data_IF_671799765460
#
_entry.id   IF_671799765460
#
_cell.length_a   1.000
_cell.length_b   1.000
_cell.length_c   1.000
_cell.angle_alpha   90.00
_cell.angle_beta   90.00
_cell.angle_gamma   90.00
#
_symmetry.space_group_name_H-M   'P 1'
#
loop_
_entity.id
_entity.type
_entity.pdbx_description
1 polymer ?
#
# COMPACT_ATOMS: atom_id res chain seq x y z
N UNK A 1 -8.71 35.75 23.42
CA UNK A 1 -9.21 33.87 23.90
C UNK A 1 -9.20 33.46 22.35
N UNK A 2 -7.69 33.19 21.82
CA UNK A 2 -7.09 32.26 20.49
C UNK A 2 -8.70 30.96 19.97
N UNK A 3 -8.67 31.31 19.36
CA UNK A 3 -10.25 30.70 18.47
C UNK A 3 -9.09 28.85 18.46
N UNK A 4 -9.68 28.20 18.66
CA UNK A 4 -9.16 27.09 18.31
C UNK A 4 -9.30 26.43 16.75
N UNK A 5 -7.51 26.53 16.16
CA UNK A 5 -7.88 25.57 14.75
C UNK A 5 -9.07 24.98 14.54
N UNK A 6 -10.14 24.86 13.64
CA UNK A 6 -11.05 23.99 12.92
C UNK A 6 -10.31 22.21 12.41
N UNK A 7 -9.37 23.14 12.05
CA UNK A 7 -8.32 21.74 11.88
C UNK A 7 -8.02 20.69 12.60
N UNK A 8 -7.65 21.39 13.96
CA UNK A 8 -6.68 20.67 15.17
C UNK A 8 -8.07 19.94 15.76
N UNK A 9 -9.15 20.84 15.75
CA UNK A 9 -10.29 20.33 16.48
C UNK A 9 -10.82 18.78 15.89
N UNK A 10 -11.05 18.80 13.97
CA UNK A 10 -11.02 17.93 13.57
C UNK A 10 -10.16 16.66 13.19
N UNK A 11 -9.04 16.94 13.68
CA UNK A 11 -8.06 16.25 13.81
C UNK A 11 -8.04 15.46 14.75
N UNK A 12 -8.13 15.93 16.03
CA UNK A 12 -8.14 15.37 17.18
C UNK A 12 -9.39 14.51 17.59
N UNK A 13 -10.66 14.82 17.02
CA UNK A 13 -11.53 13.92 16.97
C UNK A 13 -11.31 12.73 15.88
N UNK A 14 -10.67 12.63 15.14
CA UNK A 14 -10.64 11.25 14.80
C UNK A 14 -9.53 10.60 15.33
N UNK A 15 -8.28 11.06 16.39
CA UNK A 15 -7.08 10.49 16.78
C UNK A 15 -7.60 10.01 18.26
N UNK A 16 -8.51 11.24 19.06
CA UNK A 16 -8.21 11.13 20.28
C UNK A 16 -8.80 9.28 21.33
N UNK A 17 -9.85 8.75 20.31
CA UNK A 17 -10.28 7.37 20.77
C UNK A 17 -8.91 5.87 20.88
N UNK A 18 -8.22 5.84 19.52
CA UNK A 18 -7.16 5.59 19.09
C UNK A 18 -5.61 5.90 20.10
N UNK A 19 -5.71 6.92 20.38
CA UNK A 19 -4.88 7.56 21.07
C UNK A 19 -4.91 7.20 22.80
N UNK A 20 -5.71 7.08 23.30
CA UNK A 20 -5.99 6.82 24.54
C UNK A 20 -6.22 5.31 24.51
N UNK A 21 -6.56 4.84 24.00
CA UNK A 21 -6.99 3.06 23.69
C UNK A 21 -5.41 2.71 24.26
N UNK A 22 -5.76 1.01 24.98
CA UNK A 22 -4.52 0.29 25.10
C UNK A 22 -4.32 -0.35 23.64
N UNK A 23 -3.00 -0.42 23.42
CA UNK A 23 -2.59 0.05 22.26
C UNK A 23 -1.97 -1.96 22.12
N UNK A 24 -2.64 -2.45 20.94
CA UNK A 24 -1.96 -3.64 21.06
C UNK A 24 -0.43 -4.39 20.33
N UNK A 25 0.05 -4.44 21.48
CA UNK A 25 1.35 -4.54 22.06
C UNK A 25 2.23 -4.99 21.16
N UNK A 26 2.17 -5.36 19.85
CA UNK A 26 3.26 -5.63 18.98
C UNK A 26 2.89 -5.23 17.20
N UNK A 27 3.81 -5.56 16.17
CA UNK A 27 3.99 -4.77 14.79
C UNK A 27 3.97 -6.12 14.27
N UNK A 28 2.99 -6.91 14.16
CA UNK A 28 3.16 -8.46 13.42
C UNK A 28 1.34 -8.40 12.65
N UNK A 29 1.71 -9.77 12.65
CA UNK A 29 0.05 -10.05 11.51
C UNK A 29 -0.68 -10.12 12.58
N UNK A 30 -2.09 -8.97 11.76
CA UNK A 30 -2.85 -8.62 12.46
C UNK A 30 -3.83 -9.97 13.20
N UNK A 31 -4.00 -9.99 14.78
CA UNK A 31 -4.68 -10.78 15.45
C UNK A 31 -4.91 -9.91 16.85
N UNK A 32 -5.22 -10.72 17.62
CA UNK A 32 -6.02 -9.91 19.06
C UNK A 32 -5.04 -9.45 19.86
N UNK A 33 -3.40 -9.40 19.88
CA UNK A 33 -2.69 -9.28 20.18
C UNK A 33 -2.10 -8.68 19.21
N UNK A 34 -1.87 -8.39 18.23
CA UNK A 34 -0.86 -7.96 17.02
C UNK A 34 -1.68 -7.15 16.00
N UNK A 35 -1.44 -5.88 15.77
CA UNK A 35 -1.55 -4.40 14.49
C UNK A 35 -0.45 -4.73 13.10
N UNK A 36 -0.81 -4.48 11.94
CA UNK A 36 -0.06 -4.21 10.80
C UNK A 36 -1.12 -3.50 9.66
N UNK A 37 -0.32 -2.62 9.44
CA UNK A 37 -0.73 -1.61 8.09
C UNK A 37 -0.40 -2.14 6.83
N UNK A 38 -0.42 -3.69 6.89
CA UNK A 38 -0.05 -3.93 5.36
C UNK A 38 -0.90 -4.95 5.23
N UNK A 39 -2.13 -5.07 6.26
CA UNK A 39 -3.33 -5.40 5.77
C UNK A 39 -4.35 -4.46 6.45
N UNK A 40 -4.06 -3.21 5.68
CA UNK A 40 -5.33 -1.67 6.02
C UNK A 40 -7.15 -2.55 5.81
N UNK A 41 -7.77 -1.71 6.53
CA UNK A 41 -9.42 -1.70 7.16
C UNK A 41 -9.55 -2.74 8.32
N UNK A 42 -11.46 -2.47 8.21
CA UNK A 42 -11.86 -3.13 9.68
C UNK A 42 -11.68 -4.87 9.73
N UNK A 43 -11.38 -5.22 8.77
CA UNK A 43 -11.84 -6.49 8.42
C UNK A 43 -10.48 -6.87 8.72
N UNK A 44 -10.31 -8.14 9.62
CA UNK A 44 -8.97 -9.05 10.26
C UNK A 44 -8.90 -9.74 8.48
N UNK A 45 -7.78 -9.84 8.01
CA UNK A 45 -7.39 -11.20 7.11
C UNK A 45 -6.78 -12.17 7.76
N UNK A 46 -7.06 -13.14 7.29
CA UNK A 46 -6.50 -14.44 8.18
C UNK A 46 -5.57 -15.23 7.47
N UNK A 47 -4.36 -15.90 8.19
CA UNK A 47 -2.94 -16.57 6.99
C UNK A 47 -3.56 -17.67 6.48
N UNK A 48 -4.57 -18.16 6.05
CA UNK A 48 -4.87 -19.11 5.42
C UNK A 48 -5.18 -18.08 3.72
N UNK A 49 -6.09 -17.07 3.85
CA UNK A 49 -6.15 -15.83 3.37
C UNK A 49 -5.03 -15.27 2.89
N UNK A 50 -4.16 -14.72 3.41
CA UNK A 50 -3.11 -14.65 2.93
C UNK A 50 -2.21 -15.18 2.59
N UNK A 51 -2.02 -16.62 2.68
CA UNK A 51 -1.09 -17.45 1.94
C UNK A 51 -1.67 -17.47 0.49
N UNK A 52 -2.85 -17.51 0.29
CA UNK A 52 -3.84 -17.72 -1.10
C UNK A 52 -3.58 -16.83 -1.51
N UNK A 53 -3.46 -15.39 -1.07
CA UNK A 53 -3.08 -14.17 -2.26
C UNK A 53 -2.04 -13.94 -2.42
N UNK A 54 -0.77 -14.66 -1.78
CA UNK A 54 0.43 -14.52 -1.76
C UNK A 54 0.73 -15.95 -3.04
N UNK A 55 -0.17 -16.62 -2.97
CA UNK A 55 0.46 -17.58 -3.90
C UNK A 55 -0.11 -16.92 -5.40
N UNK A 56 -1.37 -16.47 -5.50
CA UNK A 56 -1.88 -15.64 -6.58
C UNK A 56 -0.75 -14.74 -6.96
N UNK A 57 -0.70 -13.63 -5.96
CA UNK A 57 0.68 -12.72 -6.48
C UNK A 57 2.13 -13.31 -7.12
N UNK A 58 2.74 -14.15 -6.53
CA UNK A 58 3.59 -15.07 -7.07
C UNK A 58 3.27 -15.75 -8.53
N UNK A 59 2.03 -16.09 -9.00
CA UNK A 59 1.94 -16.57 -10.40
C UNK A 59 2.01 -14.99 -11.41
N UNK A 60 1.79 -14.22 -10.74
CA UNK A 60 1.56 -13.07 -11.75
C UNK A 60 2.62 -11.99 -11.70
N UNK A 61 4.02 -12.34 -11.37
CA UNK A 61 5.02 -11.59 -10.89
C UNK A 61 5.51 -10.54 -10.09
N UNK A 62 4.02 -9.88 -9.50
CA UNK A 62 3.58 -9.35 -8.02
C UNK A 62 3.87 -9.63 -7.10
N UNK A 63 5.32 -8.65 -6.49
CA UNK A 63 5.40 -9.52 -5.29
C UNK A 63 5.78 -8.28 -3.81
N UNK A 64 5.62 -9.27 -2.31
CA UNK A 64 4.61 -8.20 -1.80
C UNK A 64 5.17 -7.18 -1.49
N UNK A 65 6.83 -6.85 -1.49
CA UNK A 65 7.72 -5.37 -0.86
C UNK A 65 6.76 -4.53 -1.05
N UNK A 66 6.11 -4.07 -2.58
CA UNK A 66 5.90 -2.85 -2.36
C UNK A 66 4.02 -2.85 -2.24
N UNK A 67 3.44 -4.11 -1.91
CA UNK A 67 2.07 -4.05 -1.61
C UNK A 67 1.11 -3.83 -0.27
N UNK A 68 -0.15 -3.81 -0.24
CA UNK A 68 -0.74 -3.61 0.74
C UNK A 68 -2.00 -4.42 0.51
N UNK A 69 -2.37 -5.39 1.27
CA UNK A 69 -3.84 -6.73 1.26
C UNK A 69 -4.93 -5.65 1.89
N UNK A 70 -5.93 -4.96 1.95
CA UNK A 70 -7.09 -4.58 2.70
C UNK A 70 -8.02 -6.25 1.96
N UNK A 71 -8.45 -6.16 3.20
CA UNK A 71 -9.90 -6.99 2.97
C UNK A 71 -11.66 -6.29 2.97
N UNK A 72 -12.15 -6.53 1.99
CA UNK A 72 -13.22 -5.88 2.01
C UNK A 72 -14.46 -6.23 1.95
N UNK A 73 -15.30 -6.23 3.21
CA UNK A 73 -16.55 -6.95 2.76
C UNK A 73 -17.99 -5.71 2.97
N UNK A 74 -18.76 -6.31 1.67
CA UNK A 74 -20.13 -5.47 1.70
C UNK A 74 -21.01 -6.37 1.24
N UNK A 75 -21.65 -6.59 2.80
CA UNK A 75 -22.96 -7.15 3.02
C UNK A 75 -22.31 -8.51 3.24
N UNK A 76 -22.51 -9.98 2.24
CA UNK A 76 -22.53 -11.38 1.89
C UNK A 76 -20.96 -11.43 0.98
N UNK A 77 -20.49 -10.12 0.16
CA UNK A 77 -19.79 -10.26 -0.61
C UNK A 77 -17.99 -10.32 -0.12
N UNK A 78 -16.92 -10.57 -0.74
CA UNK A 78 -15.75 -10.66 0.41
C UNK A 78 -15.22 -10.22 -0.85
N UNK A 79 -14.18 -9.23 -0.92
CA UNK A 79 -12.93 -8.86 -1.98
C UNK A 79 -11.73 -8.51 -0.85
N UNK A 80 -10.70 -8.91 -2.05
CA UNK A 80 -9.24 -8.32 -1.81
C UNK A 80 -8.77 -7.01 -2.75
N UNK A 81 -8.11 -6.35 -2.63
CA UNK A 81 -7.09 -5.65 -3.39
C UNK A 81 -5.34 -6.03 -2.81
N UNK A 82 -5.40 -6.42 -4.05
CA UNK A 82 -3.51 -5.72 -3.93
C UNK A 82 -3.34 -4.82 -4.32
N UNK A 83 -3.06 -3.48 -3.05
CA UNK A 83 -2.67 -2.56 -3.71
C UNK A 83 -0.98 -2.20 -3.86
N UNK A 84 -0.62 -2.12 -5.34
CA UNK A 84 0.51 -1.56 -5.28
C UNK A 84 1.03 -0.09 -5.07
N UNK A 85 2.21 -0.28 -4.49
CA UNK A 85 2.57 1.32 -4.19
C UNK A 85 3.27 1.91 -5.79
N UNK A 86 2.58 3.10 -6.01
CA UNK A 86 2.78 3.77 -7.16
C UNK A 86 2.46 5.49 -7.88
N UNK A 87 2.92 6.06 -7.99
CA UNK A 87 2.27 7.20 -7.60
C UNK A 87 1.50 7.62 -9.05
N UNK A 88 1.51 6.09 -10.24
CA UNK A 88 0.61 6.20 -11.05
C UNK A 88 -0.48 5.87 -10.32
N UNK A 89 -2.00 5.96 -10.80
CA UNK A 89 -3.18 4.82 -10.42
C UNK A 89 -3.81 4.50 -11.65
N UNK A 90 -4.01 2.73 -11.90
CA UNK A 90 -4.72 1.83 -12.34
C UNK A 90 -5.09 0.80 -12.21
N UNK A 91 -6.19 -0.32 -12.31
CA UNK A 91 -6.45 -1.46 -12.33
C UNK A 91 -5.31 -1.72 -12.63
N UNK A 92 -4.60 -3.09 -12.54
CA UNK A 92 -4.06 -4.05 -13.35
C UNK A 92 -5.13 -4.92 -13.73
N UNK A 93 -5.42 -6.09 -12.76
CA UNK A 93 -6.14 -7.26 -13.04
C UNK A 93 -7.16 -7.58 -11.98
N UNK A 94 -8.05 -8.38 -12.70
CA UNK A 94 -9.07 -9.28 -11.75
C UNK A 94 -8.09 -10.37 -11.77
N UNK A 95 -8.75 -10.90 -10.73
CA UNK A 95 -7.44 -12.45 -10.12
C UNK A 95 -9.09 -13.04 -10.06
N UNK A 96 -8.71 -14.82 -10.91
CA UNK A 96 -9.79 -15.51 -10.52
C UNK A 96 -9.54 -16.86 -9.15
N UNK A 97 -10.03 -16.12 -8.39
CA UNK A 97 -9.78 -17.30 -6.84
C UNK A 97 -10.48 -18.30 -6.79
N UNK A 98 -10.23 -19.76 -7.19
CA UNK A 98 -11.22 -20.86 -7.24
C UNK A 98 -10.87 -20.84 -5.34
N UNK A 99 -10.42 -20.56 -4.83
CA UNK A 99 -10.08 -21.03 -3.24
C UNK A 99 -10.48 -19.76 -2.35
N UNK A 100 -10.38 -18.20 -2.65
CA UNK A 100 -10.91 -17.65 -1.69
C UNK A 100 -12.41 -17.47 -1.59
N UNK A 101 -13.34 -18.12 -2.60
CA UNK A 101 -14.46 -17.86 -3.27
C UNK A 101 -15.07 -16.09 -2.80
N UNK A 102 -14.25 -14.85 -3.59
CA UNK A 102 -14.06 -13.62 -3.31
C UNK A 102 -13.25 -13.21 -4.60
N UNK A 103 -13.62 -11.98 -4.56
CA UNK A 103 -13.22 -11.00 -6.01
C UNK A 103 -11.79 -10.61 -5.14
N UNK A 104 -10.58 -11.13 -6.17
CA UNK A 104 -9.35 -10.13 -6.13
C UNK A 104 -8.89 -9.73 -6.74
N UNK A 105 -8.60 -8.24 -7.11
CA UNK A 105 -7.97 -7.49 -7.62
C UNK A 105 -7.11 -6.79 -7.70
N UNK A 106 -5.91 -6.34 -8.08
CA UNK A 106 -5.06 -5.48 -8.16
C UNK A 106 -4.88 -4.31 -8.62
N UNK A 107 -4.81 -3.10 -7.92
CA UNK A 107 -4.75 -1.59 -8.27
C UNK A 107 -3.84 -0.85 -7.66
N UNK A 108 -3.16 -0.30 -8.44
CA UNK A 108 -2.20 0.58 -8.36
C UNK A 108 -2.40 2.01 -7.88
N UNK A 109 -1.65 2.73 -6.77
CA UNK A 109 -1.77 4.30 -6.41
C UNK A 109 -1.79 4.31 -4.97
N UNK A 110 -0.91 3.77 -4.13
CA UNK A 110 -1.11 3.38 -2.68
C UNK A 110 -0.59 4.70 -2.00
N UNK A 111 0.28 5.63 -2.75
CA UNK A 111 0.65 7.16 -1.90
C UNK A 111 0.80 8.19 -2.80
N UNK A 112 -0.32 9.01 -2.72
CA UNK A 112 -0.07 10.39 -3.60
C UNK A 112 1.59 10.71 -3.33
N UNK A 113 2.01 10.70 -2.40
CA UNK A 113 3.84 10.73 -2.06
C UNK A 113 4.92 10.79 -2.84
N UNK A 114 4.54 9.14 -3.87
CA UNK A 114 5.08 8.97 -5.01
C UNK A 114 5.30 10.06 -6.02
N UNK A 115 4.35 10.79 -6.37
CA UNK A 115 4.41 11.92 -7.46
C UNK A 115 5.17 12.85 -7.41
N UNK A 116 5.43 13.15 -5.77
CA UNK A 116 6.42 14.57 -5.45
C UNK A 116 7.92 13.91 -5.15
N UNK A 117 8.18 12.83 -5.01
CA UNK A 117 9.30 11.61 -4.99
C UNK A 117 9.85 11.76 -6.58
N UNK A 118 8.92 11.35 -7.59
CA UNK A 118 9.06 11.28 -8.79
C UNK A 118 9.84 12.63 -9.34
N UNK A 119 8.96 13.60 -9.05
CA UNK A 119 8.90 15.14 -9.39
C UNK A 119 10.75 15.73 -8.95
N UNK A 120 11.13 15.32 -7.67
CA UNK A 120 11.79 16.02 -7.25
C UNK A 120 13.60 15.07 -7.93
N UNK A 121 13.44 13.35 -8.26
CA UNK A 121 14.40 12.96 -8.94
C UNK A 121 14.62 13.41 -10.25
N UNK A 122 13.50 13.69 -11.00
CA UNK A 122 12.99 14.68 -12.48
C UNK A 122 14.15 15.27 -12.05
N UNK A 123 14.07 16.40 -11.19
CA UNK A 123 14.82 17.72 -11.19
C UNK A 123 16.32 17.33 -10.95
N UNK A 124 16.42 15.98 -10.38
CA UNK A 124 17.92 15.97 -10.13
C UNK A 124 18.40 15.41 -10.81
N UNK A 125 18.14 14.16 -11.72
CA UNK A 125 18.82 14.24 -13.11
C UNK A 125 19.93 14.86 -13.93
N UNK A 126 19.47 16.46 -14.29
CA UNK A 126 20.46 16.98 -15.07
C UNK A 126 21.73 16.66 -14.08
N UNK A 127 21.67 17.21 -12.46
CA UNK A 127 22.84 17.22 -12.30
C UNK A 127 23.71 16.52 -11.77
N UNK A 128 23.27 14.67 -11.73
CA UNK A 128 24.14 14.10 -11.69
C UNK A 128 25.53 13.84 -11.94
N UNK A 129 26.52 13.43 -11.44
CA UNK A 129 28.16 13.10 -11.97
C UNK A 129 28.38 12.67 -12.97
N UNK A 130 27.31 11.81 -13.44
CA UNK A 130 27.97 10.56 -14.20
C UNK A 130 27.10 9.92 -14.87
N UNK A 131 26.59 8.63 -15.96
CA UNK A 131 25.59 8.15 -16.56
C UNK A 131 25.16 6.66 -15.09
N UNK A 132 25.78 6.19 -14.22
CA UNK A 132 25.57 4.92 -13.43
C UNK A 132 24.27 6.06 -12.53
N UNK A 133 24.82 7.43 -12.22
CA UNK A 133 23.59 8.20 -11.59
C UNK A 133 22.47 8.32 -11.80
N UNK A 134 22.60 8.36 -13.57
CA UNK A 134 21.40 9.18 -14.13
C UNK A 134 20.55 7.96 -14.25
N UNK A 135 20.76 6.23 -14.88
CA UNK A 135 20.23 5.69 -15.06
C UNK A 135 19.70 5.27 -13.90
N UNK A 136 20.21 5.14 -12.90
CA UNK A 136 19.60 4.56 -11.28
C UNK A 136 18.02 5.75 -10.94
N UNK A 137 18.75 7.09 -11.42
CA UNK A 137 17.51 8.05 -11.05
C UNK A 137 15.97 7.49 -12.09
N UNK A 138 17.06 7.35 -12.97
CA UNK A 138 15.81 7.01 -14.30
C UNK A 138 15.04 5.89 -14.30
N UNK A 139 15.71 4.63 -13.50
CA UNK A 139 14.90 3.52 -12.90
C UNK A 139 14.24 3.30 -11.88
N UNK A 140 14.12 4.28 -10.63
CA UNK A 140 13.60 4.66 -9.75
C UNK A 140 12.90 5.59 -9.83
N UNK A 141 12.64 6.19 -11.30
CA UNK A 141 11.31 7.51 -11.49
C UNK A 141 10.14 5.93 -12.33
N UNK A 142 11.13 5.37 -12.97
CA UNK A 142 9.98 4.20 -13.53
C UNK A 142 9.62 3.15 -12.65
N UNK A 143 10.66 2.61 -11.23
CA UNK A 143 9.76 2.00 -10.54
C UNK A 143 8.61 2.26 -9.59
N UNK A 144 8.72 4.02 -9.16
CA UNK A 144 7.65 4.53 -8.43
C UNK A 144 6.86 4.83 -8.83
N UNK A 145 6.60 5.49 -10.31
CA UNK A 145 5.52 6.06 -11.41
C UNK A 145 4.23 4.51 -11.44
N UNK A 146 5.32 3.33 -11.54
CA UNK A 146 4.67 1.99 -12.23
C UNK A 146 4.48 0.99 -10.87
N UNK A 147 4.82 1.13 -9.89
CA UNK A 147 4.92 -0.06 -8.59
C UNK A 147 6.17 -1.30 -9.08
N UNK A 148 6.97 -1.24 -10.65
CA UNK A 148 7.89 -2.56 -11.04
C UNK A 148 8.91 -2.49 -9.93
N UNK A 149 8.97 -3.94 -9.47
CA UNK A 149 10.28 -4.01 -8.63
C UNK A 149 11.13 -4.33 -9.47
N UNK A 150 11.14 -4.89 -10.81
CA UNK A 150 11.93 -5.18 -11.39
C UNK A 150 12.46 -4.02 -12.11
N UNK A 151 12.19 -2.69 -12.26
CA UNK A 151 12.42 -1.71 -12.65
C UNK A 151 13.51 -1.31 -11.23
N UNK A 152 13.55 -1.80 -9.94
CA UNK A 152 14.31 -1.23 -8.62
C UNK A 152 15.48 -1.81 -8.57
N UNK A 153 15.56 -2.97 -9.40
CA UNK A 153 16.32 -4.07 -9.04
C UNK A 153 17.46 -3.53 -9.91
#
# INVERSE_FOLDING_TARGET
>A
MASISIDADTTIQKVIDPMLSIPLFSLSFPDDKNQSNLYPREAPITESENSAISMLMSQLSSKPENTRIPKITTGSRLAFEIILTSADTFVVNYLPSSDLKADVRTVAGDHAAMSKICADFEAAVPHVANQRQHDLLTQYIESFRTGSLDAYR
#
